data_IF_115339165928
#
_entry.id   IF_115339165928
#
_cell.length_a   1.000
_cell.length_b   1.000
_cell.length_c   1.000
_cell.angle_alpha   90.00
_cell.angle_beta   90.00
_cell.angle_gamma   90.00
#
_symmetry.space_group_name_H-M   'P 1'
#
loop_
_entity.id
_entity.type
_entity.pdbx_description
1 polymer ?
#
# COMPACT_ATOMS: atom_id res chain seq x y z
N UNK A 1 -4.59 28.59 -19.28
CA UNK A 1 -3.48 28.27 -18.17
C UNK A 1 -2.49 27.13 -18.62
N UNK A 2 -1.57 27.14 -18.85
CA UNK A 2 -0.96 25.60 -19.38
C UNK A 2 -0.87 24.59 -18.22
N UNK A 3 -1.45 23.62 -18.85
CA UNK A 3 -1.43 22.23 -17.76
C UNK A 3 -0.06 21.85 -18.37
N UNK A 4 1.50 22.30 -17.60
CA UNK A 4 2.13 21.31 -18.02
C UNK A 4 2.31 19.67 -16.74
N UNK A 5 1.55 19.25 -17.53
CA UNK A 5 2.16 17.90 -17.23
C UNK A 5 3.53 17.72 -17.24
N UNK A 6 4.35 17.75 -16.52
CA UNK A 6 6.08 17.46 -16.62
C UNK A 6 5.65 16.22 -16.81
N UNK A 7 5.73 15.58 -18.22
CA UNK A 7 6.44 14.31 -18.24
C UNK A 7 8.15 14.03 -17.67
N UNK A 8 8.07 14.00 -16.35
CA UNK A 8 9.32 13.41 -15.78
C UNK A 8 9.81 12.62 -16.55
N UNK A 9 10.78 12.39 -17.15
CA UNK A 9 11.41 11.50 -18.19
C UNK A 9 12.07 10.61 -17.43
N UNK A 10 11.36 9.84 -16.55
CA UNK A 10 12.21 9.19 -15.32
C UNK A 10 12.62 7.92 -15.58
N UNK A 11 13.83 8.05 -16.22
CA UNK A 11 14.56 6.71 -16.49
C UNK A 11 15.40 7.27 -15.53
N UNK A 12 14.73 6.61 -14.50
CA UNK A 12 15.65 6.51 -13.23
C UNK A 12 16.97 5.04 -13.08
N UNK A 13 16.67 4.31 -14.25
CA UNK A 13 18.18 3.41 -14.87
C UNK A 13 19.19 3.88 -15.34
N UNK A 14 19.27 4.87 -15.79
CA UNK A 14 19.92 6.08 -16.26
C UNK A 14 20.94 6.63 -15.04
N UNK A 15 20.32 6.64 -13.72
CA UNK A 15 20.86 7.07 -12.30
C UNK A 15 22.35 6.23 -12.21
N UNK A 16 23.38 6.62 -11.95
CA UNK A 16 24.51 6.20 -11.57
C UNK A 16 24.59 5.58 -10.04
N UNK A 17 23.21 6.11 -9.30
CA UNK A 17 23.21 5.96 -7.85
C UNK A 17 21.98 4.60 -8.29
N UNK A 18 21.00 4.66 -9.29
CA UNK A 18 20.40 2.77 -9.65
C UNK A 18 21.48 1.82 -9.85
N UNK A 19 22.27 1.96 -11.19
CA UNK A 19 23.39 1.30 -11.23
C UNK A 19 24.17 0.98 -9.88
N UNK A 20 25.29 1.64 -9.12
CA UNK A 20 25.43 1.63 -8.22
C UNK A 20 24.95 0.10 -6.63
N UNK A 21 23.69 0.63 -6.72
CA UNK A 21 22.41 0.02 -5.67
C UNK A 21 22.23 -1.24 -6.50
N UNK A 22 21.96 -1.71 -8.18
CA UNK A 22 21.71 -2.59 -8.49
C UNK A 22 23.10 -3.78 -8.05
N UNK A 23 23.69 -3.41 -8.07
CA UNK A 23 25.00 -3.96 -8.06
C UNK A 23 25.50 -4.25 -6.46
N UNK A 24 25.09 -3.33 -5.57
CA UNK A 24 25.11 -3.69 -4.14
C UNK A 24 24.41 -4.98 -3.95
N UNK A 25 22.93 -4.61 -4.40
CA UNK A 25 21.61 -5.78 -3.85
C UNK A 25 22.46 -6.99 -4.51
N UNK A 26 22.93 -7.20 -5.62
CA UNK A 26 23.15 -8.54 -6.51
C UNK A 26 24.84 -9.25 -5.36
N UNK A 27 25.07 -8.10 -4.96
CA UNK A 27 26.69 -8.64 -4.26
C UNK A 27 26.15 -9.10 -2.78
N UNK A 28 25.41 -8.55 -2.30
CA UNK A 28 24.94 -8.95 -1.03
C UNK A 28 23.88 -10.02 -0.64
N UNK A 29 23.04 -9.85 -1.86
CA UNK A 29 22.12 -10.59 -1.77
C UNK A 29 22.29 -12.41 -1.28
N UNK A 30 23.05 -12.75 -1.26
CA UNK A 30 23.38 -14.01 -1.27
C UNK A 30 23.52 -14.32 0.20
N UNK A 31 24.55 -13.57 1.05
CA UNK A 31 24.97 -12.97 2.17
C UNK A 31 23.83 -12.77 3.12
N UNK A 32 22.56 -11.82 2.88
CA UNK A 32 21.57 -12.01 3.12
C UNK A 32 20.17 -13.07 3.68
N UNK A 33 20.45 -14.07 2.51
CA UNK A 33 19.92 -14.71 2.12
C UNK A 33 20.21 -15.94 3.09
N UNK A 34 21.46 -16.11 3.50
CA UNK A 34 21.98 -16.97 4.37
C UNK A 34 21.80 -16.48 5.97
N UNK A 35 21.67 -15.20 6.25
CA UNK A 35 21.74 -14.38 7.93
C UNK A 35 20.21 -14.75 7.70
N UNK A 36 19.04 -14.41 6.87
CA UNK A 36 18.14 -14.58 7.09
C UNK A 36 17.34 -16.14 6.93
N UNK A 37 18.20 -16.95 6.74
CA UNK A 37 17.56 -18.34 7.24
C UNK A 37 18.06 -18.80 8.51
N UNK A 38 19.57 -17.98 8.89
CA UNK A 38 20.15 -18.36 9.90
C UNK A 38 19.05 -17.96 11.66
N UNK A 39 18.44 -16.63 11.50
CA UNK A 39 17.96 -15.62 12.13
C UNK A 39 16.60 -16.67 12.31
N UNK A 40 15.76 -17.31 11.09
CA UNK A 40 14.42 -17.90 11.33
C UNK A 40 14.79 -19.24 12.02
N UNK A 41 15.99 -20.06 11.88
CA UNK A 41 16.53 -20.80 12.38
C UNK A 41 16.84 -20.80 13.79
N UNK A 42 17.03 -20.36 14.50
CA UNK A 42 17.34 -19.78 16.06
C UNK A 42 16.54 -18.53 16.43
N UNK A 43 15.70 -18.05 16.21
CA UNK A 43 14.91 -16.87 16.54
C UNK A 43 13.48 -17.22 16.62
N UNK A 44 13.34 -18.12 15.69
CA UNK A 44 11.69 -18.83 15.85
C UNK A 44 10.85 -17.84 15.12
N UNK A 45 9.98 -18.00 15.38
CA UNK A 45 8.42 -17.08 15.11
C UNK A 45 8.21 -15.70 16.02
N UNK A 46 8.99 -15.46 16.58
CA UNK A 46 8.95 -13.74 17.52
C UNK A 46 9.11 -12.82 16.14
N UNK A 47 8.87 -11.40 16.23
CA UNK A 47 8.57 -10.26 15.60
C UNK A 47 10.10 -9.65 15.75
N UNK A 48 10.94 -9.95 16.53
CA UNK A 48 11.87 -9.32 16.78
C UNK A 48 13.06 -10.40 15.41
N UNK A 49 13.19 -11.34 14.66
CA UNK A 49 13.55 -12.03 13.98
C UNK A 49 13.24 -11.19 13.07
N UNK A 50 11.73 -10.74 12.14
CA UNK A 50 11.48 -9.94 11.47
C UNK A 50 12.16 -8.70 11.48
N UNK A 51 12.09 -7.79 12.59
CA UNK A 51 12.62 -7.01 12.85
C UNK A 51 13.89 -6.90 12.77
N UNK A 52 14.92 -7.90 12.76
CA UNK A 52 16.33 -7.83 12.26
C UNK A 52 16.75 -8.19 11.03
N UNK A 53 15.90 -8.72 10.41
CA UNK A 53 15.88 -9.11 8.96
C UNK A 53 15.53 -7.90 8.27
N UNK A 54 14.84 -6.89 8.67
CA UNK A 54 14.46 -5.52 8.25
C UNK A 54 15.88 -5.46 8.24
N UNK A 55 15.99 -4.88 9.39
CA UNK A 55 17.64 -4.56 9.53
C UNK A 55 19.07 -5.02 8.84
N UNK A 56 18.80 -5.81 8.54
CA UNK A 56 20.08 -6.44 7.72
C UNK A 56 20.07 -6.33 6.10
N UNK A 57 18.11 -6.35 6.18
CA UNK A 57 18.07 -5.78 4.48
C UNK A 57 18.11 -4.08 4.19
N UNK A 58 17.61 -3.28 5.13
CA UNK A 58 18.19 -2.20 4.87
C UNK A 58 19.17 -1.37 4.88
N UNK A 59 20.17 -2.45 5.69
CA UNK A 59 21.83 -1.45 5.95
C UNK A 59 22.83 -2.44 5.17
N UNK A 60 22.79 -3.53 4.78
CA UNK A 60 23.42 -4.64 4.10
C UNK A 60 23.42 -4.65 2.98
N UNK A 61 22.23 -4.53 2.36
CA UNK A 61 21.31 -4.66 0.84
C UNK A 61 21.13 -3.24 0.50
N UNK A 62 20.48 -2.63 1.16
CA UNK A 62 19.56 -1.02 0.34
C UNK A 62 20.22 -0.25 0.87
N UNK A 63 21.45 0.17 1.13
CA UNK A 63 22.59 1.23 1.95
C UNK A 63 22.29 2.48 2.89
N UNK A 64 21.16 2.03 3.63
CA UNK A 64 21.16 2.79 4.66
C UNK A 64 21.57 2.65 6.19
N UNK A 65 21.81 3.77 6.62
CA UNK A 65 22.90 3.55 8.06
C UNK A 65 22.12 3.20 8.75
N UNK A 66 23.24 2.32 9.77
CA UNK A 66 22.42 1.70 11.09
C UNK A 66 21.57 2.64 11.68
N UNK A 67 22.16 3.78 11.96
CA UNK A 67 21.28 5.54 12.60
C UNK A 67 20.12 5.72 11.73
N UNK A 68 20.01 4.91 11.07
CA UNK A 68 18.88 5.68 10.26
C UNK A 68 17.61 4.67 10.20
N UNK A 69 17.66 3.69 10.89
CA UNK A 69 16.27 2.84 11.30
C UNK A 69 16.18 2.85 13.11
N UNK A 70 15.23 3.61 13.16
CA UNK A 70 14.49 3.96 14.56
C UNK A 70 13.43 2.77 15.10
N UNK A 71 14.22 1.89 16.13
CA UNK A 71 13.22 1.03 17.20
C UNK A 71 12.19 1.69 17.66
N UNK A 72 10.99 1.21 18.05
CA UNK A 72 9.72 1.99 18.69
C UNK A 72 9.46 3.51 18.82
N UNK A 73 9.97 4.18 17.91
CA UNK A 73 9.78 5.61 17.64
C UNK A 73 8.43 6.08 17.68
N UNK A 74 7.99 6.61 18.39
CA UNK A 74 6.28 7.28 18.55
C UNK A 74 5.49 6.26 18.46
N UNK A 75 5.50 4.86 18.86
CA UNK A 75 4.46 3.99 18.93
C UNK A 75 4.95 3.00 17.36
N UNK A 76 5.45 3.53 16.66
CA UNK A 76 5.62 2.09 15.31
C UNK A 76 7.15 1.15 15.70
N UNK A 77 6.85 0.00 15.01
CA UNK A 77 7.73 -0.86 15.36
C UNK A 77 9.25 -0.42 14.51
N UNK A 78 8.96 0.31 13.62
CA UNK A 78 10.60 0.78 12.45
C UNK A 78 10.36 1.97 11.85
N UNK A 79 10.58 2.82 12.37
CA UNK A 79 11.02 4.67 11.44
C UNK A 79 12.00 4.81 10.81
N UNK A 80 12.13 4.54 9.38
CA UNK A 80 13.39 4.57 8.91
C UNK A 80 13.53 6.43 8.12
N UNK A 81 14.73 6.77 9.11
CA UNK A 81 15.05 8.16 8.83
C UNK A 81 16.37 8.31 8.57
N UNK A 82 16.19 10.11 7.51
CA UNK A 82 17.98 10.52 7.46
C UNK A 82 17.48 11.72 7.64
N UNK A 83 18.97 12.56 7.74
CA UNK A 83 18.46 13.71 7.99
C UNK A 83 17.53 14.33 8.42
N UNK A 84 16.97 14.15 9.25
CA UNK A 84 15.58 14.80 9.96
C UNK A 84 14.58 14.10 9.15
N UNK A 85 15.05 13.99 8.26
CA UNK A 85 13.72 13.41 7.02
C UNK A 85 13.19 11.65 7.66
N UNK A 86 11.74 11.75 7.47
CA UNK A 86 11.11 10.46 8.34
C UNK A 86 11.28 10.13 6.51
N UNK A 87 11.07 8.67 6.29
CA UNK A 87 10.78 8.22 4.69
C UNK A 87 9.52 7.19 4.79
N UNK A 88 9.79 6.08 6.03
CA UNK A 88 9.03 5.15 5.97
C UNK A 88 8.58 4.91 7.20
N UNK A 89 7.32 4.66 7.89
CA UNK A 89 7.07 3.79 8.64
C UNK A 89 6.49 2.44 8.39
N UNK A 90 7.17 1.36 9.06
CA UNK A 90 7.14 -0.19 8.97
C UNK A 90 6.65 -0.92 10.29
N UNK A 91 5.74 -1.34 9.91
CA UNK A 91 5.10 -2.13 10.67
C UNK A 91 5.67 -3.49 10.68
N UNK A 92 5.76 -4.13 12.04
CA UNK A 92 6.12 -5.77 11.42
C UNK A 92 5.43 -6.70 12.22
N UNK A 93 5.34 -7.88 11.75
CA UNK A 93 4.83 -8.98 12.23
C UNK A 93 5.51 -10.55 12.76
N UNK A 94 5.11 -11.62 12.89
CA UNK A 94 6.00 -12.52 13.05
C UNK A 94 6.54 -13.64 11.63
N UNK A 95 7.30 -14.12 11.40
CA UNK A 95 7.88 -14.88 10.24
C UNK A 95 6.25 -15.73 10.30
N UNK A 96 5.94 -15.37 8.80
CA UNK A 96 4.71 -16.72 8.07
C UNK A 96 3.53 -15.79 8.54
N UNK A 97 3.05 -14.97 9.12
CA UNK A 97 1.97 -13.89 9.27
C UNK A 97 1.68 -13.85 8.13
N UNK A 98 2.51 -13.44 7.18
CA UNK A 98 1.74 -12.85 5.40
C UNK A 98 1.25 -14.10 4.98
N UNK A 99 0.33 -14.80 4.48
CA UNK A 99 -0.23 -15.50 4.00
C UNK A 99 -1.06 -15.29 2.02
N UNK A 100 -2.30 -14.24 2.53
CA UNK A 100 -2.39 -13.71 1.99
C UNK A 100 -2.30 -12.26 1.55
N UNK A 101 -2.86 -11.22 0.34
CA UNK A 101 -2.74 -10.05 0.82
C UNK A 101 -3.47 -9.06 2.13
N UNK A 102 -4.60 -9.88 2.11
CA UNK A 102 -5.87 -9.68 3.24
C UNK A 102 -4.96 -9.46 4.91
N UNK A 103 -3.82 -10.27 4.81
CA UNK A 103 -3.05 -10.03 6.47
C UNK A 103 -2.39 -9.02 6.48
N UNK A 104 -2.28 -8.11 5.35
CA UNK A 104 -1.37 -6.92 5.20
C UNK A 104 -2.25 -5.68 5.78
N UNK A 105 -4.10 -6.04 5.67
CA UNK A 105 -4.83 -4.99 6.05
C UNK A 105 -4.99 -4.89 7.21
N UNK A 106 -4.64 -5.17 8.36
CA UNK A 106 -4.15 -5.07 9.59
C UNK A 106 -2.83 -4.44 10.04
N UNK A 107 -1.81 -4.72 9.80
CA UNK A 107 -0.48 -3.74 9.73
C UNK A 107 -0.50 -2.64 9.28
N UNK A 108 -0.61 -2.50 7.95
CA UNK A 108 -1.18 -1.32 6.60
C UNK A 108 -2.01 -0.43 7.31
N UNK A 109 -2.99 -0.71 8.53
CA UNK A 109 -3.70 0.12 8.91
C UNK A 109 -3.11 0.73 10.26
N UNK A 110 -2.54 -0.01 10.84
CA UNK A 110 -1.50 0.57 12.21
C UNK A 110 -0.51 1.01 11.65
N UNK A 111 0.60 0.98 10.49
CA UNK A 111 1.41 1.86 10.34
C UNK A 111 1.27 2.89 9.83
N UNK A 112 -0.23 3.11 8.78
CA UNK A 112 -0.54 4.29 8.11
C UNK A 112 -1.34 5.35 9.70
N UNK A 113 -1.77 4.94 10.55
CA UNK A 113 -2.50 5.88 11.94
C UNK A 113 -1.00 6.41 12.38
N UNK A 114 0.69 5.60 12.14
CA UNK A 114 1.50 5.89 12.61
C UNK A 114 2.08 7.49 11.64
N UNK A 115 1.96 6.76 10.67
CA UNK A 115 2.70 7.48 9.49
C UNK A 115 1.99 9.20 9.55
N UNK A 116 0.60 9.04 9.64
CA UNK A 116 -0.39 10.65 9.76
C UNK A 116 0.26 11.17 10.95
N UNK A 117 0.72 10.84 12.63
CA UNK A 117 1.14 11.31 12.94
C UNK A 117 2.14 11.93 12.91
N UNK A 118 2.80 11.06 12.23
CA UNK A 118 4.48 11.20 12.33
C UNK A 118 4.96 12.63 10.65
N UNK A 119 3.60 12.68 10.20
CA UNK A 119 3.50 13.10 8.58
C UNK A 119 4.67 12.63 7.73
N UNK A 120 4.70 11.11 8.57
CA UNK A 120 5.23 10.06 6.84
C UNK A 120 3.86 9.62 5.55
N UNK A 121 4.53 9.80 4.46
CA UNK A 121 4.11 9.53 2.92
C UNK A 121 3.84 8.25 2.30
N UNK A 122 4.92 7.26 3.25
CA UNK A 122 5.11 5.88 3.00
C UNK A 122 5.22 5.27 4.08
N UNK A 123 4.41 3.69 3.77
CA UNK A 123 4.06 2.71 5.17
C UNK A 123 4.31 1.70 4.49
N UNK A 124 5.14 0.74 5.00
CA UNK A 124 5.06 -0.74 4.58
C UNK A 124 4.51 -1.88 5.51
N UNK A 125 4.83 -3.13 5.47
CA UNK A 125 4.24 -4.40 6.72
C UNK A 125 5.34 -5.03 6.52
N UNK A 126 6.19 -5.85 7.03
CA UNK A 126 6.89 -7.24 6.67
C UNK A 126 6.84 -8.19 7.68
N UNK A 127 6.72 -9.23 7.35
CA UNK A 127 6.68 -10.44 8.16
C UNK A 127 7.97 -11.28 8.34
N UNK A 128 8.73 -10.62 7.75
CA UNK A 128 10.64 -11.24 7.23
C UNK A 128 10.44 -11.93 6.42
N UNK A 129 9.40 -12.56 5.85
CA UNK A 129 9.28 -13.47 4.45
C UNK A 129 8.91 -12.32 3.22
N UNK A 130 7.77 -11.59 3.69
CA UNK A 130 7.09 -10.79 2.55
C UNK A 130 7.32 -9.33 2.80
N UNK A 131 7.86 -8.64 2.10
CA UNK A 131 7.66 -6.74 2.14
C UNK A 131 6.57 -5.92 1.02
N UNK A 132 5.94 -5.55 1.98
CA UNK A 132 5.17 -4.89 1.13
C UNK A 132 5.10 -3.00 1.60
N UNK A 133 5.70 -2.25 0.80
CA UNK A 133 5.64 -0.81 0.43
C UNK A 133 4.18 0.19 -0.19
N UNK A 134 3.55 1.15 -0.04
CA UNK A 134 2.78 1.82 -0.49
C UNK A 134 3.08 3.14 -0.08
N UNK A 135 2.85 4.30 -0.86
CA UNK A 135 2.54 5.66 -0.94
C UNK A 135 1.21 5.53 -0.26
N UNK A 136 0.81 6.54 0.50
CA UNK A 136 -0.06 7.42 1.02
C UNK A 136 -0.51 8.62 -0.33
N UNK A 137 -1.30 8.20 -0.93
CA UNK A 137 -1.61 9.30 -2.01
C UNK A 137 -3.14 9.89 -1.60
N UNK A 138 -3.91 11.15 -1.38
CA UNK A 138 -5.22 11.63 -1.62
C UNK A 138 -6.21 10.17 -0.66
N UNK A 139 -5.73 10.61 0.37
CA UNK A 139 -6.62 9.57 1.08
C UNK A 139 -6.65 7.66 0.82
N UNK A 140 -5.76 7.52 0.12
CA UNK A 140 -5.87 6.19 0.07
C UNK A 140 -4.14 5.34 -0.10
N UNK A 141 -4.15 4.35 -0.40
CA UNK A 141 -2.66 3.45 -0.56
C UNK A 141 -2.74 3.42 -2.22
N UNK A 142 -1.44 3.94 -2.94
CA UNK A 142 -1.05 3.30 -4.01
C UNK A 142 0.25 2.61 -3.75
N UNK A 143 0.15 1.26 -4.32
CA UNK A 143 1.23 0.25 -4.34
C UNK A 143 2.42 0.93 -4.52
N UNK A 144 3.64 0.24 -4.26
CA UNK A 144 5.12 0.50 -4.56
C UNK A 144 5.89 -0.86 -4.56
N UNK A 145 6.10 -1.46 -3.58
CA UNK A 145 6.33 -2.72 -4.02
C UNK A 145 5.62 -4.10 -3.25
N UNK A 146 5.36 -5.28 -3.61
CA UNK A 146 5.07 -6.28 -2.54
C UNK A 146 6.06 -7.33 -3.11
N UNK A 147 7.44 -7.82 -2.03
CA UNK A 147 8.18 -8.71 -2.32
C UNK A 147 8.54 -9.89 -1.44
N UNK A 148 8.58 -11.19 -1.98
CA UNK A 148 9.36 -12.18 -1.09
C UNK A 148 11.08 -12.48 -1.11
N UNK A 149 11.54 -12.25 0.09
CA UNK A 149 12.66 -12.02 0.57
C UNK A 149 13.05 -13.37 0.72
N UNK A 150 12.56 -14.29 0.57
CA UNK A 150 12.73 -15.99 -0.12
C UNK A 150 13.56 -16.26 -1.14
N UNK A 151 13.16 -15.33 -2.33
CA UNK A 151 13.38 -15.31 -3.71
C UNK A 151 15.15 -15.90 -3.13
N UNK A 152 15.57 -17.13 -4.18
CA UNK A 152 16.93 -17.05 -4.37
C UNK A 152 17.49 -15.83 -5.76
N UNK A 153 16.55 -15.68 -6.53
CA UNK A 153 17.29 -14.35 -7.15
C UNK A 153 16.59 -13.08 -6.55
N UNK A 154 17.80 -12.03 -6.34
CA UNK A 154 17.80 -10.94 -6.16
C UNK A 154 16.62 -9.90 -6.76
N UNK A 155 15.14 -9.22 -6.12
CA UNK A 155 14.55 -8.33 -6.72
C UNK A 155 14.88 -6.78 -6.90
N UNK A 156 15.83 -6.47 -7.64
CA UNK A 156 16.77 -5.77 -7.37
C UNK A 156 15.89 -4.33 -8.06
N UNK A 157 15.01 -4.59 -9.00
CA UNK A 157 13.76 -3.61 -9.18
C UNK A 157 13.08 -2.87 -8.05
N UNK A 158 12.37 -3.68 -7.35
CA UNK A 158 11.26 -3.54 -6.44
C UNK A 158 12.24 -3.10 -5.41
N UNK A 159 13.67 -3.99 -5.20
CA UNK A 159 14.40 -2.63 -4.03
C UNK A 159 15.17 -1.65 -4.53
N UNK A 160 15.39 -1.66 -5.19
CA UNK A 160 15.35 -0.26 -5.71
C UNK A 160 14.84 0.82 -4.98
N UNK A 161 13.61 0.70 -5.13
CA UNK A 161 12.67 1.52 -4.92
C UNK A 161 12.18 1.73 -3.59
N UNK A 162 12.66 0.90 -2.68
CA UNK A 162 12.65 1.08 -1.10
C UNK A 162 14.68 1.38 -0.39
N UNK A 163 15.60 1.48 -1.47
CA UNK A 163 16.56 1.29 -1.23
C UNK A 163 16.82 3.46 -1.03
N UNK A 164 18.09 3.92 -0.08
CA UNK A 164 18.00 5.12 0.15
C UNK A 164 17.51 6.18 -1.05
N UNK A 165 17.99 6.00 -2.47
CA UNK A 165 18.28 7.23 -3.47
C UNK A 165 16.69 6.38 -4.20
N UNK A 166 16.02 5.62 -4.06
CA UNK A 166 14.52 5.02 -4.62
C UNK A 166 13.66 5.90 -3.80
N UNK A 167 13.46 5.75 -2.35
CA UNK A 167 12.48 5.63 -1.56
C UNK A 167 11.58 6.54 -1.84
N UNK A 168 12.37 8.38 -2.00
CA UNK A 168 12.10 9.28 -2.26
C UNK A 168 11.21 9.75 -4.13
N UNK A 169 11.87 9.15 -4.22
CA UNK A 169 11.30 9.08 -5.75
C UNK A 169 9.89 8.57 -6.38
N UNK A 170 9.00 9.09 -7.14
CA UNK A 170 7.47 8.50 -7.52
C UNK A 170 7.93 7.46 -8.37
N UNK A 171 7.36 5.81 -7.78
CA UNK A 171 6.94 4.77 -8.34
C UNK A 171 6.36 4.74 -9.04
N UNK A 172 6.72 4.88 -10.63
CA UNK A 172 5.68 5.07 -12.15
C UNK A 172 4.74 3.65 -12.28
N UNK A 173 4.84 2.48 -11.97
CA UNK A 173 4.22 1.39 -11.47
C UNK A 173 4.65 0.38 -10.42
N UNK A 174 3.76 -0.05 -10.03
CA UNK A 174 3.83 -0.69 -8.62
C UNK A 174 4.74 -2.77 -9.05
N UNK A 175 5.69 -2.92 -8.51
CA UNK A 175 6.41 -3.70 -8.38
C UNK A 175 5.71 -4.89 -7.53
N UNK A 176 4.84 -6.27 -7.88
CA UNK A 176 4.29 -7.24 -7.23
C UNK A 176 4.52 -8.29 -7.31
N UNK A 177 5.36 -8.91 -6.33
CA UNK A 177 5.62 -10.36 -6.74
C UNK A 177 3.70 -11.32 -6.45
N UNK A 178 3.82 -12.15 -8.07
CA UNK A 178 2.52 -13.03 -8.36
C UNK A 178 1.87 -13.83 -7.10
N UNK A 179 2.49 -13.93 -6.56
CA UNK A 179 2.65 -15.21 -5.03
C UNK A 179 1.45 -14.98 -4.12
N UNK A 180 1.47 -13.49 -3.92
CA UNK A 180 0.05 -12.97 -2.82
C UNK A 180 -1.34 -12.45 -3.66
N UNK A 181 -1.13 -13.04 -5.02
CA UNK A 181 -2.12 -12.52 -5.58
C UNK A 181 -3.09 -13.42 -5.33
N UNK A 182 -2.85 -14.42 -5.47
CA UNK A 182 -3.65 -15.84 -5.43
C UNK A 182 -3.96 -16.08 -3.79
N UNK A 183 -5.52 -16.68 -4.59
CA UNK A 183 -6.61 -16.91 -3.33
C UNK A 183 -7.49 -16.02 -2.31
N UNK A 184 -8.37 -15.55 -2.98
CA UNK A 184 -9.70 -15.81 -2.22
C UNK A 184 -10.11 -17.36 -1.89
N UNK A 185 -9.64 -17.37 -0.56
CA UNK A 185 -10.32 -18.86 0.29
C UNK A 185 -11.50 -17.66 1.58
N UNK A 186 -12.49 -18.62 1.56
CA UNK A 186 -13.18 -17.83 2.83
C UNK A 186 -13.01 -18.70 4.21
N UNK A 187 -11.76 -17.64 4.77
CA UNK A 187 -11.32 -17.53 6.20
C UNK A 187 -11.94 -16.63 6.90
N UNK A 188 -12.78 -17.01 7.44
CA UNK A 188 -13.54 -16.09 8.55
C UNK A 188 -12.05 -15.09 9.45
N UNK A 189 -12.06 -13.90 8.81
CA UNK A 189 -11.56 -12.99 8.85
C UNK A 189 -11.45 -12.26 10.65
N UNK A 190 -10.71 -12.87 11.32
CA UNK A 190 -10.13 -12.15 12.97
C UNK A 190 -9.23 -11.30 12.50
N UNK A 191 -10.04 -10.05 12.66
CA UNK A 191 -9.09 -8.40 12.65
C UNK A 191 -9.23 -8.34 14.33
N UNK A 192 -7.84 -8.06 14.53
CA UNK A 192 -7.17 -7.77 15.79
C UNK A 192 -6.68 -6.91 15.92
N UNK A 193 -7.51 -5.89 16.95
CA UNK A 193 -6.96 -4.69 17.52
C UNK A 193 -6.55 -3.22 16.20
N UNK A 194 -7.30 -3.12 15.57
CA UNK A 194 -7.72 -1.73 14.54
C UNK A 194 -9.00 -0.71 15.55
N UNK A 195 -7.97 0.69 14.49
CA UNK A 195 -9.00 1.49 15.11
C UNK A 195 -10.08 1.64 13.98
N UNK A 196 -11.26 1.12 14.43
CA UNK A 196 -12.87 1.26 13.56
C UNK A 196 -13.72 2.56 13.03
N UNK A 197 -14.81 2.71 12.20
CA UNK A 197 -15.28 3.80 12.02
C UNK A 197 -16.61 3.15 12.98
N UNK A 198 -16.76 3.92 13.88
CA UNK A 198 -18.19 3.87 14.97
C UNK A 198 -19.45 3.34 14.25
N UNK A 199 -19.93 4.03 13.33
CA UNK A 199 -20.92 3.59 12.47
C UNK A 199 -20.78 2.46 12.11
N UNK A 200 -19.85 2.06 11.08
CA UNK A 200 -19.65 1.08 9.58
C UNK A 200 -19.09 -0.24 10.35
N UNK A 201 -17.91 -0.08 11.84
CA UNK A 201 -17.40 -1.19 11.98
C UNK A 201 -16.41 -1.71 11.29
N UNK A 202 -15.76 -0.85 10.18
CA UNK A 202 -14.79 -0.96 9.47
C UNK A 202 -13.52 -0.18 9.55
N UNK A 203 -12.56 -1.00 9.73
CA UNK A 203 -10.85 -0.32 9.23
C UNK A 203 -11.27 0.96 8.24
N UNK A 204 -10.09 1.67 8.32
CA UNK A 204 -9.57 3.15 7.24
C UNK A 204 -9.50 2.36 6.00
N UNK A 205 -9.08 1.08 5.63
CA UNK A 205 -8.85 0.60 4.34
C UNK A 205 -10.15 0.12 3.66
N UNK A 206 -11.22 0.04 4.22
CA UNK A 206 -12.76 -0.10 3.47
C UNK A 206 -13.51 0.99 3.08
N UNK A 207 -12.47 2.00 3.09
CA UNK A 207 -13.02 3.64 2.38
C UNK A 207 -12.31 3.93 1.24
N UNK A 208 -13.66 4.43 0.66
CA UNK A 208 -12.13 4.74 -0.60
C UNK A 208 -11.76 6.26 -0.51
N UNK A 209 -12.32 6.65 0.52
CA UNK A 209 -11.39 8.17 1.06
C UNK A 209 -11.18 8.05 2.37
N UNK A 210 -9.98 8.38 2.77
CA UNK A 210 -9.40 8.59 4.49
C UNK A 210 -8.35 10.13 4.21
N UNK A 211 -9.14 10.88 4.57
CA UNK A 211 -8.21 11.98 5.60
C UNK A 211 -7.18 12.11 6.17
N UNK A 212 -7.54 11.25 7.35
CA UNK A 212 -6.78 11.22 8.80
C UNK A 212 -7.46 10.29 9.49
N UNK A 213 -6.32 8.51 9.31
CA UNK A 213 -6.50 7.53 9.61
C UNK A 213 -6.78 7.36 11.59
N UNK A 214 -6.41 8.41 11.89
CA UNK A 214 -7.39 8.65 12.93
C UNK A 214 -8.24 9.54 13.79
N UNK A 215 -8.72 10.10 12.43
CA UNK A 215 -9.88 10.56 12.64
C UNK A 215 -10.71 9.79 11.86
N UNK A 216 -12.26 9.04 11.88
CA UNK A 216 -13.16 8.22 11.57
C UNK A 216 -14.00 9.30 10.85
N UNK A 217 -14.30 10.26 11.54
CA UNK A 217 -15.05 11.16 10.48
C UNK A 217 -14.87 11.98 9.05
N UNK A 218 -13.56 11.66 9.34
CA UNK A 218 -12.91 12.02 7.97
C UNK A 218 -12.64 10.82 6.72
N UNK A 219 -13.31 9.54 7.19
CA UNK A 219 -13.86 7.97 6.17
C UNK A 219 -14.65 8.59 5.25
N UNK A 220 -14.75 8.44 4.57
CA UNK A 220 -15.99 8.60 3.33
C UNK A 220 -16.14 7.49 2.60
N UNK A 221 -16.67 6.70 2.03
CA UNK A 221 -17.61 6.04 1.26
C UNK A 221 -16.63 4.42 1.13
N UNK A 222 -17.38 3.64 2.58
CA UNK A 222 -16.80 2.14 2.53
C UNK A 222 -17.46 1.61 1.31
N UNK A 223 -16.96 0.50 0.59
CA UNK A 223 -17.02 -0.05 -0.21
C UNK A 223 -16.46 -1.53 -0.34
N UNK A 224 -15.39 -1.92 1.19
CA UNK A 224 -15.03 -3.22 0.98
C UNK A 224 -15.15 -3.49 2.40
N UNK A 225 -15.81 -5.08 2.29
CA UNK A 225 -15.81 -6.01 3.75
C UNK A 225 -14.02 -5.68 4.07
N UNK A 226 -14.42 -6.16 5.82
CA UNK A 226 -13.61 -6.28 6.56
C UNK A 226 -12.34 -7.14 6.06
N UNK A 227 -12.66 -8.13 5.35
CA UNK A 227 -11.76 -9.30 4.13
C UNK A 227 -11.23 -8.64 3.33
N UNK A 228 -11.23 -7.74 2.93
CA UNK A 228 -10.53 -6.67 1.87
C UNK A 228 -11.39 -7.06 0.53
N UNK A 229 -12.42 -8.09 0.96
CA UNK A 229 -13.35 -8.35 -0.47
C UNK A 229 -14.01 -6.89 -0.56
N UNK A 230 -14.53 -6.73 -2.24
CA UNK A 230 -15.66 -6.01 -2.61
C UNK A 230 -17.08 -5.99 -2.12
N UNK A 231 -17.39 -4.77 -1.16
CA UNK A 231 -18.62 -4.92 -0.51
C UNK A 231 -19.61 -4.64 -1.81
N UNK A 232 -20.46 -5.47 -2.42
CA UNK A 232 -21.35 -5.51 -3.55
C UNK A 232 -22.65 -4.64 -3.24
N UNK A 233 -22.84 -4.66 -1.59
CA UNK A 233 -23.94 -3.78 -1.25
C UNK A 233 -23.90 -2.18 -1.16
N UNK A 234 -22.62 -1.99 -1.22
CA UNK A 234 -21.93 -0.17 -0.27
C UNK A 234 -21.26 0.07 -1.51
N UNK A 235 -20.79 -0.37 -2.24
CA UNK A 235 -19.94 0.22 -3.61
C UNK A 235 -21.10 0.65 -4.58
N UNK A 236 -22.05 0.63 -5.09
CA UNK A 236 -23.00 1.14 -5.79
C UNK A 236 -23.29 2.24 -5.37
N UNK A 237 -22.94 2.64 -3.64
CA UNK A 237 -23.88 3.58 -3.15
C UNK A 237 -22.73 4.49 -3.07
N UNK A 238 -21.48 3.79 -2.65
CA UNK A 238 -20.70 4.47 -3.35
C UNK A 238 -20.28 5.47 -4.08
N UNK A 239 -20.18 5.06 -5.11
CA UNK A 239 -20.37 5.12 -6.61
C UNK A 239 -21.30 6.57 -6.45
N UNK A 240 -22.38 6.43 -6.53
CA UNK A 240 -23.52 7.14 -6.55
C UNK A 240 -23.56 8.37 -5.39
N UNK A 241 -23.00 8.35 -4.26
CA UNK A 241 -22.60 9.79 -3.39
C UNK A 241 -21.73 10.13 -3.91
N UNK A 242 -20.41 9.51 -4.41
CA UNK A 242 -19.55 10.06 -5.08
C UNK A 242 -19.85 11.38 -6.18
N UNK A 243 -20.51 10.25 -6.87
CA UNK A 243 -20.99 11.20 -8.78
C UNK A 243 -22.30 12.05 -8.27
N UNK A 244 -22.88 12.30 -7.31
CA UNK A 244 -24.20 12.97 -7.73
C UNK A 244 -24.88 13.05 -5.96
N UNK A 245 -25.83 12.79 -5.21
CA UNK A 245 -26.17 12.69 -4.25
C UNK A 245 -26.67 11.11 -4.33
N UNK A 246 -26.60 10.97 -2.79
CA UNK A 246 -27.07 9.54 -2.07
C UNK A 246 -28.24 10.33 -0.92
N UNK A 247 -29.62 9.80 -1.37
CA UNK A 247 -30.59 10.12 -0.61
C UNK A 247 -30.70 11.74 -0.96
N UNK A 248 -30.45 12.57 -1.57
CA UNK A 248 -30.55 13.70 -1.16
C UNK A 248 -29.60 14.33 -0.89
N UNK A 249 -28.40 13.60 -0.58
CA UNK A 249 -27.15 14.25 0.57
C UNK A 249 -26.23 14.41 -0.21
N UNK A 250 -25.21 15.29 -0.62
CA UNK A 250 -23.73 15.41 -1.36
C UNK A 250 -22.73 14.35 -0.29
N UNK A 251 -22.01 13.76 -0.81
CA UNK A 251 -21.23 13.30 -0.15
C UNK A 251 -19.96 14.89 0.01
N UNK A 252 -19.90 15.08 1.55
CA UNK A 252 -18.79 16.52 1.60
C UNK A 252 -17.73 15.61 2.52
N UNK A 253 -16.42 16.81 1.98
CA UNK A 253 -15.75 16.17 3.10
C UNK A 253 -14.20 15.48 2.34
N UNK A 254 -14.29 15.17 1.35
CA UNK A 254 -13.28 15.05 0.40
C UNK A 254 -12.92 16.12 -0.64
N UNK A 255 -11.36 16.47 -0.45
CA UNK A 255 -11.07 17.40 -1.70
C UNK A 255 -11.05 17.08 -3.04
N UNK A 256 -10.90 18.11 -3.81
CA UNK A 256 -11.29 18.00 -5.22
C UNK A 256 -10.01 17.37 -5.61
N UNK A 257 -8.89 17.78 -5.31
CA UNK A 257 -8.15 16.50 -5.73
C UNK A 257 -7.78 15.69 -5.95
N UNK A 258 -8.95 15.01 -4.49
CA UNK A 258 -8.23 13.75 -4.21
C UNK A 258 -9.60 12.64 -5.13
N UNK A 259 -10.21 13.67 -6.06
CA UNK A 259 -11.68 13.03 -6.43
C UNK A 259 -11.33 12.00 -7.58
N UNK A 260 -10.47 12.67 -8.48
CA UNK A 260 -9.52 11.82 -9.75
C UNK A 260 -8.94 10.29 -8.57
N UNK A 261 -8.28 10.34 -7.72
CA UNK A 261 -7.87 8.86 -7.06
C UNK A 261 -9.02 8.33 -6.49
N UNK A 262 -10.05 8.94 -6.08
CA UNK A 262 -11.24 8.24 -5.70
C UNK A 262 -12.01 7.50 -6.21
N UNK A 263 -12.36 7.89 -7.57
CA UNK A 263 -12.87 7.69 -9.18
C UNK A 263 -11.67 6.36 -9.09
N UNK A 264 -10.52 6.32 -9.25
CA UNK A 264 -9.78 5.16 -9.81
C UNK A 264 -10.07 4.10 -8.37
N UNK A 265 -9.60 4.25 -7.64
CA UNK A 265 -10.11 3.01 -6.64
C UNK A 265 -11.67 2.21 -6.17
N UNK A 266 -12.41 2.96 -7.11
CA UNK A 266 -14.09 3.03 -7.39
C UNK A 266 -13.97 2.19 -8.60
N UNK A 267 -14.00 2.42 -9.63
CA UNK A 267 -13.49 1.91 -10.44
C UNK A 267 -12.80 0.67 -10.68
N UNK A 268 -11.41 0.34 -10.68
CA UNK A 268 -10.78 -1.14 -10.07
C UNK A 268 -12.23 -1.96 -9.63
N UNK A 269 -12.04 -1.22 -8.31
CA UNK A 269 -13.48 -2.21 -7.71
C UNK A 269 -14.38 -2.60 -8.53
N UNK A 270 -15.19 -1.60 -8.92
CA UNK A 270 -16.02 -2.16 -10.18
C UNK A 270 -16.10 -2.97 -11.44
N UNK A 271 -14.31 -3.04 -11.68
CA UNK A 271 -14.28 -3.78 -12.75
C UNK A 271 -13.81 -5.37 -12.08
N UNK A 272 -13.36 -5.68 -11.12
CA UNK A 272 -13.05 -6.49 -10.18
C UNK A 272 -13.86 -7.47 -10.02
N UNK A 273 -15.31 -6.59 -9.98
CA UNK A 273 -17.06 -6.90 -9.56
C UNK A 273 -17.50 -7.72 -10.69
N UNK A 274 -16.89 -7.38 -12.11
CA UNK A 274 -17.25 -7.42 -13.57
C UNK A 274 -18.56 -6.84 -13.93
N UNK A 275 -18.53 -5.12 -13.44
CA UNK A 275 -19.37 -4.34 -13.83
C UNK A 275 -18.99 -3.51 -14.62
N UNK A 276 -17.81 -3.44 -14.96
CA UNK A 276 -17.53 -2.54 -16.27
C UNK A 276 -15.99 -3.30 -16.75
N UNK A 277 -16.21 -3.05 -18.00
CA UNK A 277 -16.96 -2.36 -18.77
C UNK A 277 -18.31 -2.70 -18.80
N UNK A 278 -19.63 -2.06 -19.09
CA UNK A 278 -20.53 -2.15 -19.21
C UNK A 278 -21.47 -2.66 -20.54
N UNK A 279 -20.45 -3.16 -21.21
CA UNK A 279 -20.81 -3.88 -22.39
C UNK A 279 -21.56 -5.16 -22.24
N UNK A 280 -22.24 -5.77 -22.90
CA UNK A 280 -22.93 -7.26 -23.38
C UNK A 280 -23.78 -7.86 -21.76
N UNK A 281 -24.09 -6.84 -20.34
CA UNK A 281 -24.44 -6.82 -19.46
C UNK A 281 -25.44 -6.09 -18.95
N UNK A 282 -26.63 -6.52 -18.03
CA UNK A 282 -27.72 -5.44 -17.54
C UNK A 282 -26.87 -4.50 -16.73
N UNK A 283 -26.09 -3.40 -16.89
CA UNK A 283 -25.17 -3.04 -15.53
C UNK A 283 -26.13 -1.78 -15.60
N UNK A 284 -26.38 -1.76 -14.61
CA UNK A 284 -26.79 -0.64 -13.00
C UNK A 284 -26.37 0.68 -13.95
N UNK A 285 -27.14 1.80 -13.84
CA UNK A 285 -26.94 3.30 -14.17
C UNK A 285 -25.42 3.47 -13.68
N UNK A 286 -25.54 3.52 -12.09
CA UNK A 286 -25.06 4.18 -11.43
C UNK A 286 -22.96 3.54 -11.92
N UNK A 287 -23.10 2.80 -12.65
CA UNK A 287 -21.82 1.64 -13.17
C UNK A 287 -21.44 2.69 -14.52
N UNK A 288 -22.68 2.42 -15.54
CA UNK A 288 -22.52 3.69 -16.55
C UNK A 288 -21.85 5.08 -16.29
N UNK A 289 -22.75 5.45 -15.12
CA UNK A 289 -21.83 7.24 -15.20
C UNK A 289 -21.15 7.22 -14.48
N UNK A 290 -20.26 5.84 -13.29
CA UNK A 290 -18.93 5.77 -13.17
C UNK A 290 -17.97 6.41 -14.38
N UNK A 291 -18.19 4.66 -15.73
CA UNK A 291 -17.39 4.77 -16.70
C UNK A 291 -17.26 5.82 -17.10
N UNK A 292 -18.36 6.52 -17.30
CA UNK A 292 -18.64 7.95 -18.02
C UNK A 292 -17.52 9.01 -17.43
N UNK A 293 -17.63 9.14 -16.27
CA UNK A 293 -16.82 9.77 -15.13
C UNK A 293 -15.27 9.81 -14.96
N UNK A 294 -14.84 8.48 -15.19
CA UNK A 294 -13.51 7.96 -15.54
C UNK A 294 -12.98 8.32 -16.90
N UNK A 295 -14.16 8.25 -18.03
CA UNK A 295 -13.14 8.70 -19.63
C UNK A 295 -13.41 10.10 -18.89
N UNK A 296 -14.84 11.32 -18.65
CA UNK A 296 -13.95 12.07 -18.65
C UNK A 296 -12.67 12.72 -17.93
N UNK A 297 -12.36 11.93 -16.81
CA UNK A 297 -11.05 12.52 -16.19
C UNK A 297 -9.75 11.74 -16.68
N UNK A 298 -9.77 10.94 -17.84
CA UNK A 298 -8.93 9.97 -18.53
C UNK A 298 -8.02 9.17 -17.52
N UNK A 299 -9.00 8.45 -16.77
CA UNK A 299 -8.19 7.33 -15.79
C UNK A 299 -8.81 6.30 -16.48
N UNK A 300 -7.06 5.26 -16.40
CA UNK A 300 -7.12 4.37 -17.51
C UNK A 300 -7.49 3.43 -15.83
N UNK A 301 -8.04 1.84 -15.93
CA UNK A 301 -7.92 1.72 -15.43
C UNK A 301 -7.32 0.24 -15.38
N UNK A 302 -6.67 -0.33 -14.79
CA UNK A 302 -5.08 -1.53 -14.77
C UNK A 302 -6.43 -2.71 -15.11
N UNK A 303 -6.00 -3.93 -15.79
CA UNK A 303 -6.80 -4.97 -15.88
C UNK A 303 -5.71 -5.80 -15.54
#
# INVERSE_FOLDING_TARGET
MNNHRIMINNNYKELSSYASTIERIKQNWSQFILKRAERLKHGGESEKVAENIIDDLFTEVLDWGKGDLKFQKGYSDIVLSKHSRKYLIIEVKRPGTFRTRRDLEGPIGQARRYAEQQSVTQIAACDGRYLYVADICNGGLIDRVLIDLSDETPPCEALWWVSEHGIYRSCPEPIISAFLLSNSGDTACKFNDGFLHPKYKLPASCFAYVGDANDSKTWKLPYKMICGSIDSKRLPKAIQALLSNFRGTKVGGIPEQSIPDVLKRLGEAALIEGRIPSQGLKVSPVYKNLELALKQNRIDLVY
#
